data_IF_115611614558
#
_entry.id   IF_115611614558
#
_cell.length_a   1.000
_cell.length_b   1.000
_cell.length_c   1.000
_cell.angle_alpha   90.00
_cell.angle_beta   90.00
_cell.angle_gamma   90.00
#
_symmetry.space_group_name_H-M   'P 1'
#
loop_
_entity.id
_entity.type
_entity.pdbx_description
1 polymer ?
#
# COMPACT_ATOMS: atom_id res chain seq x y z
N UNK A 1 1.73 -4.56 -26.05
CA UNK A 1 1.34 -3.87 -25.01
C UNK A 1 2.09 -3.83 -24.00
N UNK A 2 2.55 -2.29 -23.33
CA UNK A 2 3.53 -2.27 -22.24
C UNK A 2 1.99 -2.35 -21.30
N UNK A 3 2.56 -3.04 -20.40
CA UNK A 3 1.24 -3.60 -19.02
C UNK A 3 1.79 -2.79 -17.95
N UNK A 4 0.48 -2.24 -18.24
CA UNK A 4 0.65 -1.10 -16.91
C UNK A 4 1.15 -2.10 -15.59
N UNK A 5 2.15 -1.43 -14.98
CA UNK A 5 2.50 -2.33 -13.43
C UNK A 5 1.93 -1.27 -12.48
N UNK A 6 0.75 -1.91 -11.70
CA UNK A 6 -0.12 -1.78 -10.78
C UNK A 6 0.75 -1.48 -9.44
N UNK A 7 1.24 -0.53 -8.82
CA UNK A 7 1.92 -0.99 -7.82
C UNK A 7 1.55 -1.66 -6.62
N UNK A 8 1.98 -2.63 -5.88
CA UNK A 8 1.37 -3.06 -5.39
C UNK A 8 1.22 -2.65 -4.03
N UNK A 9 0.17 -3.47 -3.17
CA UNK A 9 -0.17 -2.52 -1.61
C UNK A 9 1.44 -2.91 -0.82
N UNK A 10 2.15 -3.76 -1.08
CA UNK A 10 3.40 -3.93 -0.45
C UNK A 10 4.82 -3.16 -0.32
N UNK A 11 4.25 -3.23 -1.98
CA UNK A 11 5.41 -1.76 -2.27
C UNK A 11 4.86 -0.32 -2.15
N UNK A 12 3.76 0.01 -2.27
CA UNK A 12 2.97 1.21 -1.41
C UNK A 12 3.13 1.48 -0.15
N UNK A 13 3.34 0.60 0.71
CA UNK A 13 3.59 0.84 2.11
C UNK A 13 4.98 0.87 2.57
N UNK A 14 6.01 0.37 1.73
CA UNK A 14 7.47 0.57 1.53
C UNK A 14 7.59 2.00 1.17
N UNK A 15 6.63 2.48 -0.27
CA UNK A 15 7.92 3.58 -0.66
C UNK A 15 6.90 4.60 -0.24
N UNK A 16 5.49 5.08 0.46
CA UNK A 16 4.58 5.43 0.88
C UNK A 16 4.16 6.11 2.38
N UNK A 17 4.13 5.00 3.05
CA UNK A 17 3.78 5.01 4.55
C UNK A 17 5.05 4.43 5.32
N UNK A 18 6.43 4.25 4.72
CA UNK A 18 7.40 4.25 5.60
C UNK A 18 7.80 2.60 6.47
N UNK A 19 6.85 1.70 6.07
CA UNK A 19 7.53 0.11 6.49
C UNK A 19 8.21 -0.10 5.38
N UNK A 20 9.20 -1.04 6.37
CA UNK A 20 10.26 -1.98 5.57
C UNK A 20 9.98 -3.25 4.79
N UNK A 21 8.30 -3.45 5.31
CA UNK A 21 7.91 -5.01 4.83
C UNK A 21 6.97 -5.07 5.28
N UNK A 22 6.03 -6.07 4.37
CA UNK A 22 4.83 -6.53 4.64
C UNK A 22 4.71 -7.25 6.21
N UNK A 23 5.39 -7.69 6.53
CA UNK A 23 5.86 -8.81 7.69
C UNK A 23 5.86 -7.43 9.07
N UNK A 24 6.76 -5.97 8.77
CA UNK A 24 6.34 -5.30 9.40
C UNK A 24 4.78 -4.56 9.95
N UNK A 25 4.43 -4.37 8.57
CA UNK A 25 2.96 -4.02 8.68
C UNK A 25 1.74 -5.02 9.45
N UNK A 26 2.04 -6.75 9.50
CA UNK A 26 1.71 -7.52 9.89
C UNK A 26 1.95 -7.63 11.09
N UNK A 27 2.92 -7.17 11.89
CA UNK A 27 3.62 -7.13 13.04
C UNK A 27 2.89 -6.27 13.54
N UNK A 28 2.13 -4.79 13.14
CA UNK A 28 1.85 -4.01 13.70
C UNK A 28 0.74 -4.31 13.73
N UNK A 29 -0.22 -4.94 13.22
CA UNK A 29 -1.60 -5.46 13.45
C UNK A 29 -2.07 -6.22 14.15
N UNK A 30 -0.68 -7.42 14.39
CA UNK A 30 -1.24 -8.01 15.37
C UNK A 30 -1.05 -7.66 16.65
N UNK A 31 -0.16 -6.33 16.87
CA UNK A 31 0.11 -5.91 18.64
C UNK A 31 -1.23 -5.00 18.97
N UNK A 32 -2.47 -5.05 18.05
CA UNK A 32 -3.81 -4.23 18.34
C UNK A 32 -4.82 -4.90 18.26
N UNK A 33 -5.41 -4.71 19.89
CA UNK A 33 -7.00 -5.33 19.91
C UNK A 33 -7.88 -5.36 18.39
N UNK A 34 -8.45 -6.26 18.58
CA UNK A 34 -9.15 -6.67 17.12
C UNK A 34 -9.92 -5.57 16.94
N UNK A 35 -10.42 -4.35 17.54
CA UNK A 35 -11.69 -3.25 16.86
C UNK A 35 -10.47 -2.28 16.39
N UNK A 36 -9.19 -2.21 17.50
CA UNK A 36 -8.14 -1.41 16.33
C UNK A 36 -7.65 -1.95 15.07
N UNK A 37 -7.52 -3.08 15.44
CA UNK A 37 -6.64 -3.90 13.97
C UNK A 37 -8.06 -3.85 12.91
N UNK A 38 -8.79 -3.77 12.99
CA UNK A 38 -10.08 -3.75 11.36
C UNK A 38 -10.17 -2.18 11.47
N UNK A 39 -9.77 -1.33 12.12
CA UNK A 39 -9.99 0.19 11.80
C UNK A 39 -8.49 0.41 10.99
N UNK A 40 -7.54 -0.11 10.97
CA UNK A 40 -6.30 0.27 10.89
C UNK A 40 -5.89 -0.18 9.24
N UNK A 41 -6.55 -1.56 9.49
CA UNK A 41 -6.53 -1.98 8.05
C UNK A 41 -7.91 -2.00 6.96
N UNK A 42 -8.60 -1.34 7.47
CA UNK A 42 -9.67 0.14 6.77
C UNK A 42 -8.87 0.99 6.35
N UNK A 43 -8.26 1.39 7.27
CA UNK A 43 -7.75 2.79 7.00
C UNK A 43 -6.41 2.53 5.67
N UNK A 44 -5.36 1.33 6.03
CA UNK A 44 -4.64 1.47 5.13
C UNK A 44 -5.42 1.07 3.43
N UNK A 45 -6.32 0.01 3.81
CA UNK A 45 -7.18 0.00 2.41
C UNK A 45 -7.57 1.17 1.73
N UNK A 46 -8.40 2.03 2.26
CA UNK A 46 -9.15 3.08 1.50
C UNK A 46 -8.08 4.09 1.25
N UNK A 47 -6.94 4.64 2.09
CA UNK A 47 -5.67 5.10 1.52
C UNK A 47 -4.75 4.71 0.49
N UNK A 48 -4.55 3.10 0.06
CA UNK A 48 -4.51 2.98 -0.93
C UNK A 48 -5.21 2.81 -2.30
N UNK A 49 -6.18 2.50 -1.96
CA UNK A 49 -7.64 2.98 -3.27
C UNK A 49 -7.44 4.37 -3.65
N UNK A 50 -7.40 5.12 -2.76
CA UNK A 50 -7.21 6.91 -2.95
C UNK A 50 -6.27 6.51 -3.44
N UNK A 51 -4.82 6.10 -3.34
CA UNK A 51 -3.85 6.43 -4.10
C UNK A 51 -3.91 5.84 -5.51
N UNK A 52 -4.33 4.57 -6.10
CA UNK A 52 -4.33 4.15 -7.12
C UNK A 52 -5.17 5.36 -7.88
N UNK A 53 -6.46 5.12 -7.45
CA UNK A 53 -7.44 6.48 -8.35
C UNK A 53 -6.65 7.83 -8.26
N UNK A 54 -5.79 8.73 -7.32
CA UNK A 54 -5.13 9.93 -7.52
C UNK A 54 -3.75 9.79 -8.38
N UNK A 55 -2.92 8.63 -8.53
CA UNK A 55 -2.32 8.95 -9.39
C UNK A 55 -2.70 8.32 -10.31
N UNK A 56 -2.80 9.18 -11.53
CA UNK A 56 -3.29 8.51 -12.95
C UNK A 56 -2.06 8.05 -14.08
N UNK A 57 -0.92 7.93 -13.40
CA UNK A 57 0.19 7.33 -14.00
C UNK A 57 1.25 6.53 -12.91
N UNK A 58 0.74 5.50 -12.95
CA UNK A 58 1.92 4.88 -12.94
C UNK A 58 2.38 4.30 -14.34
N UNK A 59 2.03 5.05 -15.35
CA UNK A 59 2.83 5.44 -16.45
C UNK A 59 3.71 6.11 -16.54
N UNK A 60 4.79 6.37 -15.25
CA UNK A 60 6.52 6.29 -15.36
C UNK A 60 7.23 5.01 -15.91
N UNK A 61 6.84 5.17 -17.16
CA UNK A 61 8.05 4.32 -18.07
C UNK A 61 9.43 3.85 -17.07
N UNK A 62 9.48 3.03 -16.95
CA UNK A 62 11.11 2.15 -17.10
C UNK A 62 11.87 2.55 -18.27
N UNK A 63 12.22 3.79 -18.00
CA UNK A 63 13.11 4.70 -19.06
C UNK A 63 14.78 4.07 -18.56
N UNK A 64 14.90 3.42 -19.19
CA UNK A 64 16.17 2.77 -19.37
C UNK A 64 16.47 1.42 -18.11
#
# INVERSE_FOLDING_TARGET
>A
MKGLVTMTFTTWLKKEEGFTSKAQYDYLLNTLPYEARRKVILYYKEKYKYFLASKPKQLELKLK
#
